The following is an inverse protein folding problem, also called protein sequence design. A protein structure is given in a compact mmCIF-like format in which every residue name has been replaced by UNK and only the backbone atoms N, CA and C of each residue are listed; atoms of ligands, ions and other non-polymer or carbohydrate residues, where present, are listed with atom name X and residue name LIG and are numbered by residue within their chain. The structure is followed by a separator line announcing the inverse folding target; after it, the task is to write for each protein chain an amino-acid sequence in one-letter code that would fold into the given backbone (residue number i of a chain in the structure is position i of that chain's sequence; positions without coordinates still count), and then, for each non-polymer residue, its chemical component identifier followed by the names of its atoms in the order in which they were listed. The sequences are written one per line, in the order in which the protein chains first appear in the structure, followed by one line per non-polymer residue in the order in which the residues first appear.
data_IF_165470407813
#
_entry.id   IF_165470407813
#
_cell.length_a   1.000
_cell.length_b   1.000
_cell.length_c   1.000
_cell.angle_alpha   90.00
_cell.angle_beta   90.00
_cell.angle_gamma   90.00
#
_symmetry.space_group_name_H-M   'P 1'
#
loop_
_entity.id
_entity.type
_entity.pdbx_description
1 polymer ?
#
# COMPACT_ATOMS: atom_id res chain seq x y z
N UNK A 1 -9.36 -1.09 -6.67
CA UNK A 1 -9.00 -0.16 -6.29
C UNK A 1 -8.16 -0.09 -5.88
N UNK A 2 -7.87 -0.69 -4.72
CA UNK A 2 -6.57 -0.83 -3.58
C UNK A 2 -5.58 -1.65 -4.79
N UNK A 3 -5.85 -2.27 -4.96
CA UNK A 3 -4.66 -3.50 -6.13
C UNK A 3 -4.04 -2.79 -6.94
N UNK A 4 -4.66 -1.52 -7.52
CA UNK A 4 -3.95 -1.48 -8.72
C UNK A 4 -3.23 -0.10 -8.39
N UNK A 5 -3.43 0.65 -7.25
CA UNK A 5 -2.40 1.44 -6.99
C UNK A 5 -1.25 0.67 -5.85
N UNK A 6 -1.49 -0.02 -5.34
CA UNK A 6 -0.39 -0.88 -4.58
C UNK A 6 0.48 -1.84 -6.03
N UNK A 7 0.13 -1.93 -6.78
CA UNK A 7 0.97 -2.23 -7.91
C UNK A 7 1.31 -1.51 -8.86
N UNK A 8 0.94 0.06 -8.98
CA UNK A 8 1.65 1.32 -9.25
C UNK A 8 2.60 1.22 -8.36
N UNK A 9 3.00 1.18 -7.45
CA UNK A 9 3.48 1.30 -6.28
C UNK A 9 4.78 0.47 -6.68
N UNK A 10 4.35 -0.72 -6.87
CA UNK A 10 5.48 -1.87 -6.80
C UNK A 10 6.23 -1.90 -8.28
N UNK A 11 5.38 -1.25 -9.04
CA UNK A 11 5.77 -0.98 -10.69
C UNK A 11 7.01 0.45 -11.07
N UNK A 12 7.20 0.82 -9.79
CA UNK A 12 7.67 2.09 -9.53
C UNK A 12 7.04 2.85 -10.50
N UNK A 13 6.02 3.11 -10.18
CA UNK A 13 4.62 4.50 -11.23
C UNK A 13 3.49 5.21 -9.84
N UNK A 14 4.32 4.77 -8.61
CA UNK A 14 3.61 5.36 -7.38
C UNK A 14 3.90 7.04 -7.09
N UNK A 15 2.67 7.50 -6.70
CA UNK A 15 2.73 8.70 -6.32
C UNK A 15 2.38 9.11 -4.85
N UNK A 16 3.18 10.41 -4.32
CA UNK A 16 3.04 10.65 -3.02
C UNK A 16 2.08 10.43 -2.66
N UNK A 17 0.41 11.11 -3.16
CA UNK A 17 -0.61 10.81 -3.01
C UNK A 17 -1.42 9.50 -2.88
N UNK A 18 -1.01 8.54 -3.50
CA UNK A 18 -1.32 7.41 -3.38
C UNK A 18 -1.70 6.86 -2.41
N UNK A 19 -0.65 6.83 -1.34
CA UNK A 19 -0.89 6.37 0.05
C UNK A 19 -2.28 7.04 0.94
N UNK A 20 -2.10 8.35 0.62
CA UNK A 20 -3.97 9.21 1.21
C UNK A 20 -5.00 8.61 0.38
N UNK A 21 -4.64 7.97 -0.93
CA UNK A 21 -5.68 7.51 -1.44
C UNK A 21 -6.40 6.43 -1.34
N UNK A 22 -5.23 5.06 -0.57
CA UNK A 22 -4.88 4.23 -0.33
C UNK A 22 -6.23 4.33 0.90
N UNK A 23 -5.87 5.11 1.94
CA UNK A 23 -6.41 5.30 3.22
C UNK A 23 -7.85 5.59 2.79
N UNK A 24 -8.23 6.66 1.98
CA UNK A 24 -9.56 7.13 1.71
C UNK A 24 -10.29 6.25 1.01
N UNK A 25 -10.08 5.10 0.30
CA UNK A 25 -11.09 4.33 -0.66
C UNK A 25 -10.75 3.32 0.12
N UNK A 26 -9.86 2.45 1.08
CA UNK A 26 -10.25 1.80 2.30
C UNK A 26 -11.24 1.77 3.32
N UNK A 27 -11.07 3.04 3.92
CA UNK A 27 -12.45 3.45 4.32
C UNK A 27 -13.72 3.43 4.31
N UNK A 28 -14.10 4.08 3.33
CA UNK A 28 -14.97 3.64 2.24
C UNK A 28 -15.15 2.65 1.79
N UNK A 29 -14.70 1.41 1.82
CA UNK A 29 -14.94 0.25 1.74
C UNK A 29 -15.53 -0.15 3.12
N UNK A 30 -14.32 0.40 4.26
CA UNK A 30 -14.62 -0.65 5.80
C UNK A 30 -16.42 -0.16 6.04
N UNK A 31 -17.21 -1.53 6.45
CA UNK A 31 -18.59 -1.07 7.52
C UNK A 31 -19.83 -0.47 6.47
N UNK A 32 -19.45 -0.70 4.68
CA UNK A 32 -20.00 -0.11 3.77
C UNK A 32 -20.20 -1.35 2.61
N UNK A 33 -20.15 -2.66 2.96
CA UNK A 33 -19.82 -3.69 2.02
C UNK A 33 -21.27 -4.49 2.91
N UNK A 34 -21.78 -5.62 2.32
CA UNK A 34 -22.90 -6.59 2.73
C UNK A 34 -21.66 -7.88 3.34
N UNK A 35 -20.98 -8.04 2.27
CA UNK A 35 -19.83 -9.23 2.13
C UNK A 35 -18.36 -8.72 3.17
N UNK A 36 -18.52 -9.80 4.44
CA UNK A 36 -17.11 -9.77 5.24
C UNK A 36 -15.51 -9.62 4.44
N UNK A 37 -15.67 -10.07 3.23
CA UNK A 37 -14.40 -10.20 2.19
C UNK A 37 -14.06 -8.41 1.77
N UNK A 38 -15.18 -8.16 1.48
CA UNK A 38 -15.07 -6.36 1.93
C UNK A 38 -13.82 -5.35 2.57
N UNK A 39 -14.15 -6.02 3.78
CA UNK A 39 -13.40 -5.22 5.32
C UNK A 39 -12.60 -6.27 5.11
N UNK A 40 -12.31 -7.60 5.56
CA UNK A 40 -11.11 -7.88 4.75
C UNK A 40 -10.21 -7.54 4.12
N UNK A 41 -10.53 -7.25 2.77
CA UNK A 41 -9.33 -6.58 2.11
C UNK A 41 -8.78 -5.12 2.32
N UNK A 42 -10.19 -4.28 2.89
CA UNK A 42 -9.41 -2.99 3.37
C UNK A 42 -8.93 -2.82 5.26
N UNK A 43 -9.08 -3.81 5.61
CA UNK A 43 -8.55 -3.71 6.93
C UNK A 43 -6.50 -3.29 7.01
N UNK A 44 -6.55 -4.61 6.13
CA UNK A 44 -4.65 -5.15 6.24
C UNK A 44 -3.99 -3.62 5.17
N UNK A 45 -4.65 -3.06 4.09
CA UNK A 45 -4.16 -2.11 3.20
C UNK A 45 -3.91 -0.82 4.48
N UNK A 46 -5.54 -0.45 4.98
CA UNK A 46 -5.18 0.37 6.29
C UNK A 46 -3.73 0.25 7.29
N UNK A 47 -3.80 -0.66 8.25
CA UNK A 47 -3.14 -1.42 8.80
C UNK A 47 -1.34 -0.73 8.22
N UNK A 48 -1.23 -1.34 6.82
CA UNK A 48 0.38 -1.04 6.28
C UNK A 48 0.13 0.40 5.93
N UNK A 49 -0.64 0.70 5.64
CA UNK A 49 -0.03 2.68 5.37
C UNK A 49 -0.24 3.01 6.87
N UNK A 50 -0.73 2.99 7.32
CA UNK A 50 -0.12 3.35 8.87
C UNK A 50 0.76 3.27 9.39
N UNK A 51 1.06 1.87 9.74
CA UNK A 51 1.77 1.36 10.00
C UNK A 51 3.81 1.28 9.40
N UNK A 52 3.74 1.27 7.93
CA UNK A 52 4.22 1.14 6.72
C UNK A 52 4.86 2.39 6.32
N UNK A 53 3.96 3.13 6.09
CA UNK A 53 4.26 4.47 5.31
C UNK A 53 5.63 5.09 4.90
N UNK A 54 6.25 4.66 6.18
CA UNK A 54 7.54 5.43 5.27
C UNK A 54 8.43 4.48 4.61
N UNK A 55 8.14 2.85 4.07
CA UNK A 55 8.52 1.64 3.56
C UNK A 55 7.65 2.38 2.37
N UNK A 56 6.29 2.87 2.24
CA UNK A 56 5.37 3.15 1.01
C UNK A 56 6.34 4.24 0.39
N UNK A 57 6.73 5.19 0.89
CA UNK A 57 7.63 6.56 0.37
C UNK A 57 8.61 6.22 0.42
N UNK A 58 9.85 5.38 0.33
CA UNK A 58 10.87 5.21 -0.03
C UNK A 58 10.49 4.07 -1.49
N UNK A 59 9.17 3.40 -1.45
CA UNK A 59 8.93 2.74 -2.56
C UNK A 59 8.72 3.48 -3.65
N UNK A 60 7.98 4.42 -3.45
CA UNK A 60 7.58 5.99 -4.35
C UNK A 60 9.17 6.50 -4.68
N UNK A 61 9.98 6.77 -3.65
CA UNK A 61 11.25 8.30 -4.30
C UNK A 61 12.15 7.37 -4.77
N UNK A 62 12.29 6.12 -4.40
CA UNK A 62 13.42 5.19 -4.94
C UNK A 62 12.81 4.09 -6.16
N UNK A 63 11.67 3.76 -6.19
CA UNK A 63 11.22 2.55 -7.44
C UNK A 63 11.22 1.47 -6.80
N UNK A 64 11.91 1.06 -5.99
CA UNK A 64 12.15 -0.14 -5.10
C UNK A 64 11.98 -0.69 -4.19
N UNK A 65 11.79 -1.89 -3.18
CA UNK A 65 12.23 -2.20 -1.85
C UNK A 65 13.09 -1.83 -0.90
N UNK A 66 13.47 -1.29 0.02
CA UNK A 66 14.07 -0.98 1.39
C UNK A 66 14.44 -2.48 1.82
N UNK A 67 13.73 -3.49 1.32
CA UNK A 67 14.33 -5.32 1.92
C UNK A 67 15.07 -5.85 0.54
N UNK A 68 14.70 -5.34 -0.21
CA UNK A 68 15.30 -6.45 -1.87
C UNK A 68 16.52 -5.52 -1.61
N UNK A 69 17.64 -4.22 -1.45
CA UNK A 69 18.22 -3.83 -0.77
C UNK A 69 19.26 -4.33 0.01
N UNK A 70 18.39 -5.06 0.90
CA UNK A 70 19.37 -5.06 2.07
C UNK A 70 19.00 -6.83 1.72
N UNK A 71 18.32 -7.36 1.49
CA UNK A 71 18.54 -9.51 0.72
C UNK A 71 19.62 -9.40 -0.25
N UNK A 72 19.38 -8.45 -1.28
CA UNK A 72 21.11 -8.27 -2.06
C UNK A 72 22.06 -8.14 -1.44
N UNK A 73 22.19 -7.50 -0.69
CA UNK A 73 23.63 -7.06 0.42
C UNK A 73 23.86 -8.17 1.15
N UNK A 74 23.03 -9.52 1.58
CA UNK A 74 23.05 -10.64 2.82
C UNK A 74 23.08 -11.60 1.75
N UNK A 75 23.07 -11.91 0.39
CA UNK A 75 23.53 -13.08 -0.20
C UNK A 75 24.99 -12.77 -1.51
#
# INVERSE_FOLDING_TARGET
WLYRMVTRIVEGKGRPEDMDLLDSVASRIEGRTICALGDAAAMPVRSFVKHYRHEFAYYIEHKRSMVQGASALAA
#
